data_IF_794625771407
#
_entry.id   IF_794625771407
#
_cell.length_a   1.000
_cell.length_b   1.000
_cell.length_c   1.000
_cell.angle_alpha   90.00
_cell.angle_beta   90.00
_cell.angle_gamma   90.00
#
_symmetry.space_group_name_H-M   'P 1'
#
loop_
_entity.id
_entity.type
_entity.pdbx_description
1 polymer ?
#
# COMPACT_ATOMS: atom_id res chain seq x y z
N UNK A 1 12.96 -1.00 5.83
CA UNK A 1 13.35 0.19 5.70
C UNK A 1 12.56 0.78 4.61
N UNK A 2 11.60 1.99 4.60
CA UNK A 2 10.87 2.70 3.83
C UNK A 2 11.80 3.60 2.66
N UNK A 3 12.33 2.96 1.37
CA UNK A 3 13.05 3.72 0.29
C UNK A 3 11.95 4.37 -0.11
N UNK A 4 11.92 5.72 0.37
CA UNK A 4 11.29 6.84 -0.17
C UNK A 4 11.58 6.73 -2.15
N UNK A 5 10.16 7.07 -2.69
CA UNK A 5 10.14 6.64 -3.74
C UNK A 5 11.25 7.96 -4.63
N UNK A 6 11.82 7.03 -5.66
CA UNK A 6 12.64 7.98 -6.92
C UNK A 6 11.84 9.47 -7.23
N UNK A 7 12.50 10.55 -6.99
CA UNK A 7 11.75 11.74 -7.54
C UNK A 7 12.34 12.22 -9.04
N UNK A 8 11.57 12.24 -10.07
CA UNK A 8 11.87 12.11 -11.51
C UNK A 8 13.22 12.88 -11.75
N UNK A 9 13.58 13.41 -11.03
CA UNK A 9 14.95 14.75 -11.88
C UNK A 9 16.12 13.70 -10.87
N UNK A 10 15.74 12.75 -9.79
CA UNK A 10 16.65 12.46 -9.34
C UNK A 10 18.05 11.13 -10.15
N UNK A 11 17.23 11.23 -10.97
CA UNK A 11 18.02 10.40 -12.65
C UNK A 11 19.02 11.09 -12.80
N UNK A 12 18.71 12.75 -13.16
CA UNK A 12 19.56 13.35 -13.67
C UNK A 12 21.24 13.92 -13.59
N UNK A 13 22.01 13.65 -14.46
CA UNK A 13 23.37 13.70 -14.43
C UNK A 13 24.05 14.58 -13.86
N UNK A 14 23.39 15.95 -13.15
CA UNK A 14 23.81 16.68 -12.33
C UNK A 14 23.99 16.11 -10.79
N UNK A 15 22.71 15.34 -10.62
CA UNK A 15 22.71 14.67 -8.82
C UNK A 15 23.62 13.04 -9.18
N UNK A 16 23.43 12.93 -10.11
CA UNK A 16 23.77 10.95 -9.47
C UNK A 16 25.37 11.07 -9.96
N UNK A 17 26.16 12.20 -11.24
CA UNK A 17 27.70 12.14 -11.36
C UNK A 17 28.40 13.41 -10.02
N UNK A 18 29.62 13.34 -10.07
CA UNK A 18 30.62 14.40 -9.45
C UNK A 18 30.45 15.44 -10.43
N UNK A 19 30.94 16.71 -9.86
CA UNK A 19 30.91 17.62 -10.39
C UNK A 19 32.23 17.77 -11.64
N UNK A 20 33.32 16.90 -11.32
CA UNK A 20 34.02 16.44 -12.38
C UNK A 20 33.90 16.27 -13.60
N UNK A 21 32.45 15.49 -13.96
CA UNK A 21 31.51 14.80 -14.75
C UNK A 21 30.92 15.69 -15.98
N UNK A 22 31.39 17.11 -15.56
CA UNK A 22 31.25 18.10 -16.18
C UNK A 22 32.36 18.68 -16.55
N UNK A 23 32.64 18.87 -18.06
CA UNK A 23 34.54 18.92 -18.68
C UNK A 23 34.59 20.60 -18.42
N UNK A 24 33.38 21.04 -18.27
CA UNK A 24 33.74 22.73 -17.90
C UNK A 24 34.00 23.32 -16.30
N UNK A 25 33.69 22.31 -15.65
CA UNK A 25 34.55 22.24 -14.12
C UNK A 25 35.27 22.28 -13.60
N UNK A 26 35.79 23.37 -12.69
CA UNK A 26 36.98 23.64 -12.23
C UNK A 26 37.49 22.04 -11.75
N UNK A 27 36.99 21.48 -11.35
CA UNK A 27 37.58 19.83 -10.66
C UNK A 27 37.78 18.89 -12.07
N UNK A 28 37.20 19.06 -12.88
CA UNK A 28 37.92 18.76 -14.63
C UNK A 28 39.12 18.83 -14.76
N UNK A 29 39.04 20.70 -14.76
CA UNK A 29 40.51 21.16 -15.30
C UNK A 29 41.93 20.38 -13.94
N UNK A 30 41.71 20.84 -13.05
CA UNK A 30 42.59 20.47 -12.00
C UNK A 30 42.65 18.85 -12.24
N UNK A 31 41.34 17.80 -12.04
CA UNK A 31 42.10 16.37 -12.08
C UNK A 31 42.30 15.82 -13.60
N UNK A 32 41.60 16.57 -14.78
CA UNK A 32 41.02 15.74 -15.82
C UNK A 32 40.02 15.27 -15.51
N UNK A 33 39.00 15.42 -17.20
CA UNK A 33 38.12 14.67 -17.01
C UNK A 33 37.30 13.56 -16.84
N UNK A 34 36.28 13.66 -16.37
CA UNK A 34 35.90 12.31 -16.06
C UNK A 34 35.61 11.49 -17.28
N UNK A 35 36.29 9.95 -17.27
CA UNK A 35 36.27 9.29 -18.06
C UNK A 35 34.91 8.23 -18.85
N UNK A 36 34.86 8.06 -19.75
CA UNK A 36 33.10 7.54 -20.08
C UNK A 36 32.31 6.36 -19.53
N UNK A 37 33.45 5.26 -19.26
CA UNK A 37 33.77 4.14 -18.74
C UNK A 37 33.09 4.36 -16.99
N UNK A 38 34.00 5.20 -16.25
CA UNK A 38 33.67 5.58 -15.04
C UNK A 38 32.50 6.28 -14.61
N UNK A 39 31.70 6.86 -15.87
CA UNK A 39 30.41 7.36 -15.85
C UNK A 39 29.43 6.18 -16.21
N UNK A 40 29.49 5.11 -16.58
CA UNK A 40 28.77 3.84 -16.74
C UNK A 40 28.49 3.46 -16.19
N UNK A 41 29.42 3.25 -15.18
CA UNK A 41 29.72 2.08 -14.35
C UNK A 41 28.79 3.00 -12.72
N UNK A 42 28.73 4.19 -12.80
CA UNK A 42 27.64 5.26 -11.65
C UNK A 42 26.74 4.80 -12.34
N UNK A 43 26.18 5.35 -13.49
CA UNK A 43 24.81 5.27 -13.88
C UNK A 43 24.13 3.64 -13.85
N UNK A 44 24.98 2.62 -14.11
CA UNK A 44 24.64 1.72 -13.93
C UNK A 44 24.18 0.66 -12.50
N UNK A 45 25.23 1.19 -11.74
CA UNK A 45 25.13 0.91 -10.16
C UNK A 45 23.80 1.67 -9.37
N UNK A 46 23.67 2.63 -10.07
CA UNK A 46 22.56 3.74 -9.46
C UNK A 46 21.03 3.02 -9.73
N UNK A 47 20.97 2.55 -11.49
CA UNK A 47 20.08 1.89 -12.08
C UNK A 47 19.79 0.58 -11.46
N UNK A 48 20.83 -0.25 -11.21
CA UNK A 48 20.95 -1.61 -10.58
C UNK A 48 20.03 -1.38 -8.98
N UNK A 49 19.99 -0.29 -8.15
CA UNK A 49 19.43 -0.28 -7.05
C UNK A 49 18.86 0.28 -6.71
N UNK A 50 18.15 0.91 -8.08
CA UNK A 50 16.90 1.84 -7.99
C UNK A 50 15.88 0.67 -8.28
N UNK A 51 15.97 -0.20 -9.68
CA UNK A 51 15.41 -1.27 -9.79
C UNK A 51 15.21 -2.49 -8.90
N UNK A 52 15.77 -2.37 -7.85
CA UNK A 52 15.53 -3.70 -6.80
C UNK A 52 14.56 -3.17 -5.61
N UNK A 53 14.30 -1.98 -5.51
CA UNK A 53 13.37 -0.99 -5.02
C UNK A 53 11.52 -1.28 -5.72
N UNK A 54 11.90 -0.94 -6.95
CA UNK A 54 10.84 -0.93 -7.81
C UNK A 54 10.22 -3.23 -7.97
N UNK A 55 9.24 -2.95 -7.06
CA UNK A 55 8.57 -4.68 -7.51
C UNK A 55 7.30 -4.61 -8.06
N UNK A 56 7.72 -5.20 -9.26
CA UNK A 56 6.56 -5.49 -10.66
C UNK A 56 5.64 -6.08 -9.39
N UNK A 57 4.29 -5.78 -10.13
CA UNK A 57 3.16 -6.11 -9.33
C UNK A 57 3.10 -7.86 -10.07
N UNK A 58 2.33 -8.93 -9.61
CA UNK A 58 2.67 -10.53 -10.25
C UNK A 58 0.64 -10.80 -10.64
N UNK A 59 -0.10 -9.62 -10.32
CA UNK A 59 -1.38 -9.68 -10.43
C UNK A 59 -1.94 -8.52 -10.60
N UNK A 60 -2.95 -7.95 -11.93
CA UNK A 60 -3.45 -7.31 -12.50
C UNK A 60 -5.08 -7.08 -12.18
N UNK A 61 -5.90 -6.93 -10.92
CA UNK A 61 -6.67 -7.34 -10.90
C UNK A 61 -8.20 -6.44 -11.58
N UNK A 62 -8.93 -6.74 -11.78
CA UNK A 62 -9.77 -5.86 -12.90
C UNK A 62 -11.06 -5.64 -11.94
N UNK A 63 -11.30 -4.24 -11.56
CA UNK A 63 -12.85 -3.82 -10.66
C UNK A 63 -13.05 -2.97 -11.37
N UNK A 64 -14.53 -3.97 -12.05
CA UNK A 64 -15.61 -3.51 -13.19
C UNK A 64 -16.60 -2.57 -12.06
N UNK A 65 -16.69 -1.10 -12.50
CA UNK A 65 -17.21 -0.40 -11.68
C UNK A 65 -19.20 -0.83 -11.57
N UNK A 66 -19.17 -1.37 -12.22
CA UNK A 66 -20.70 -2.11 -11.58
C UNK A 66 -21.20 -2.95 -10.02
N UNK A 67 -21.37 -1.75 -9.75
CA UNK A 67 -22.40 -2.01 -8.38
C UNK A 67 -22.48 -3.37 -8.02
N UNK A 68 -21.81 -3.29 -6.58
CA UNK A 68 -21.79 -4.72 -5.90
C UNK A 68 -23.47 -4.59 -5.53
N UNK A 69 -24.25 -4.33 -5.81
CA UNK A 69 -25.66 -4.37 -5.37
C UNK A 69 -26.47 -4.85 -6.24
N UNK A 70 -26.51 -5.85 -7.31
CA UNK A 70 -27.39 -7.14 -7.41
C UNK A 70 -27.10 -8.50 -7.57
N UNK A 71 -27.33 -8.91 -6.71
CA UNK A 71 -27.46 -10.66 -6.18
C UNK A 71 -28.13 -10.67 -7.11
N UNK A 72 -27.92 -11.67 -8.43
CA UNK A 72 -28.68 -12.09 -9.58
C UNK A 72 -27.97 -12.40 -10.14
N UNK A 73 -28.32 -14.18 -9.99
CA UNK A 73 -27.50 -14.88 -10.92
C UNK A 73 -27.79 -14.80 -12.35
N UNK A 74 -27.10 -14.34 -13.41
CA UNK A 74 -27.04 -13.81 -14.78
C UNK A 74 -26.03 -13.76 -15.01
N UNK A 75 -24.87 -15.01 -15.74
CA UNK A 75 -24.29 -15.30 -16.86
C UNK A 75 -23.86 -14.16 -17.54
N UNK A 76 -23.27 -13.22 -17.85
CA UNK A 76 -23.17 -11.94 -18.16
C UNK A 76 -21.50 -11.97 -18.69
N UNK A 77 -21.11 -12.39 -20.14
CA UNK A 77 -19.71 -12.55 -19.91
C UNK A 77 -19.48 -11.47 -20.97
N UNK A 78 -19.41 -10.40 -20.46
CA UNK A 78 -18.85 -9.45 -20.72
C UNK A 78 -17.47 -9.12 -20.43
N UNK A 79 -16.83 -9.97 -21.47
CA UNK A 79 -15.27 -9.69 -21.09
C UNK A 79 -14.94 -8.14 -21.30
N UNK A 80 -14.93 -7.43 -20.73
CA UNK A 80 -14.58 -6.59 -20.27
C UNK A 80 -12.92 -6.26 -20.98
N UNK A 81 -12.95 -5.20 -21.55
CA UNK A 81 -11.36 -5.54 -22.69
C UNK A 81 -10.28 -5.32 -21.62
N UNK A 82 -9.68 -6.43 -21.53
CA UNK A 82 -8.16 -6.23 -20.75
C UNK A 82 -7.18 -5.52 -21.22
N UNK A 83 -6.20 -5.02 -20.59
CA UNK A 83 -5.18 -4.02 -20.83
C UNK A 83 -4.55 -5.12 -21.55
N UNK A 84 -3.50 -4.31 -23.02
CA UNK A 84 -3.26 -5.31 -23.49
C UNK A 84 -1.56 -5.90 -22.80
N UNK A 85 -1.39 -4.79 -21.90
CA UNK A 85 -0.20 -5.17 -20.64
C UNK A 85 -0.58 -6.20 -19.72
N UNK A 86 -2.18 -6.91 -19.49
CA UNK A 86 -2.44 -7.71 -18.26
C UNK A 86 -2.18 -9.34 -18.72
N UNK A 87 -2.17 -9.54 -20.43
CA UNK A 87 -1.69 -10.41 -20.64
C UNK A 87 -0.09 -10.96 -20.98
N UNK A 88 0.93 -9.84 -20.43
CA UNK A 88 2.10 -10.06 -20.77
C UNK A 88 2.84 -10.13 -19.11
N UNK A 89 1.98 -10.48 -18.11
CA UNK A 89 2.44 -10.96 -16.91
C UNK A 89 2.93 -12.19 -16.63
N UNK A 90 3.90 -13.39 -16.34
CA UNK A 90 3.53 -14.42 -16.83
C UNK A 90 3.02 -15.23 -15.59
N UNK A 91 2.43 -14.49 -14.71
CA UNK A 91 1.90 -15.10 -13.54
C UNK A 91 0.12 -14.51 -13.12
N UNK A 92 -0.24 -14.17 -14.16
CA UNK A 92 -1.25 -13.06 -14.69
C UNK A 92 -2.21 -14.56 -14.52
N UNK A 93 -3.46 -14.54 -13.62
CA UNK A 93 -4.82 -15.42 -13.40
C UNK A 93 -4.30 -16.64 -12.65
N UNK A 94 -3.25 -16.94 -12.18
CA UNK A 94 -2.82 -18.22 -11.19
C UNK A 94 -3.88 -18.24 -9.94
N UNK A 95 -4.05 -17.37 -9.27
CA UNK A 95 -4.52 -16.96 -8.62
C UNK A 95 -3.50 -16.80 -7.59
N UNK A 96 -2.35 -17.02 -7.61
CA UNK A 96 -1.15 -17.08 -6.04
C UNK A 96 -1.43 -16.28 -5.44
N UNK A 97 -1.52 -15.21 -5.20
CA UNK A 97 -2.34 -14.16 -4.12
C UNK A 97 -3.14 -14.60 -3.68
N UNK A 98 -4.29 -15.09 -4.01
CA UNK A 98 -5.53 -15.23 -2.99
C UNK A 98 -4.88 -16.17 -2.45
N UNK A 99 -4.00 -17.34 -2.98
CA UNK A 99 -3.34 -18.32 -2.20
C UNK A 99 -2.51 -18.63 -1.12
N UNK A 100 -2.02 -18.10 -1.53
CA UNK A 100 -0.63 -16.91 -0.09
C UNK A 100 -1.91 -16.18 0.78
N UNK A 101 -2.74 -15.10 0.56
CA UNK A 101 -3.35 -14.92 1.78
C UNK A 101 -4.59 -15.92 2.12
N UNK A 102 -4.98 -17.06 1.94
CA UNK A 102 -5.64 -17.98 2.23
C UNK A 102 -4.55 -18.58 3.65
N UNK A 103 -3.50 -19.13 3.15
CA UNK A 103 -1.97 -19.41 3.46
C UNK A 103 -1.29 -18.87 4.60
N UNK A 104 -1.41 -17.05 4.78
CA UNK A 104 -1.34 -16.27 6.14
C UNK A 104 -2.62 -16.28 6.98
N UNK A 105 -3.77 -15.95 6.10
CA UNK A 105 -4.89 -16.12 6.98
C UNK A 105 -5.13 -14.87 7.74
N UNK A 106 -6.55 -14.28 8.03
CA UNK A 106 -6.30 -13.10 9.04
C UNK A 106 -5.56 -12.90 10.10
N UNK A 107 -5.31 -11.60 10.62
CA UNK A 107 -4.54 -12.39 11.79
C UNK A 107 -5.28 -12.74 12.88
N UNK A 108 -5.02 -13.36 13.84
CA UNK A 108 -5.74 -13.48 15.06
C UNK A 108 -6.15 -12.03 15.86
N UNK A 109 -7.41 -12.11 16.18
CA UNK A 109 -7.27 -10.79 17.39
C UNK A 109 -6.93 -10.80 18.16
N UNK A 110 -5.85 -10.08 18.45
CA UNK A 110 -4.89 -9.62 20.23
C UNK A 110 -5.45 -10.52 21.31
N UNK A 111 -5.44 -10.90 22.09
CA UNK A 111 -5.77 -11.67 23.39
C UNK A 111 -6.65 -10.26 23.96
N UNK A 112 -7.84 -10.63 24.18
CA UNK A 112 -8.76 -9.56 24.61
C UNK A 112 -7.88 -9.12 26.38
N UNK A 113 -7.82 -8.26 26.67
CA UNK A 113 -7.43 -7.20 27.72
C UNK A 113 -8.41 -7.47 28.79
N UNK A 114 -8.01 -8.26 30.21
CA UNK A 114 -8.79 -8.52 31.19
C UNK A 114 -10.19 -7.48 31.43
N UNK A 115 -10.34 -6.09 31.23
CA UNK A 115 -11.04 -5.30 31.38
C UNK A 115 -12.43 -5.59 30.27
N UNK A 116 -11.81 -5.60 28.94
CA UNK A 116 -12.42 -5.86 27.34
C UNK A 116 -13.36 -7.41 27.56
N UNK A 117 -12.17 -8.45 28.44
CA UNK A 117 -13.32 -9.49 28.56
C UNK A 117 -14.69 -9.59 29.69
N UNK A 118 -14.51 -8.77 30.45
CA UNK A 118 -15.53 -8.38 31.88
C UNK A 118 -16.57 -7.39 30.90
N UNK A 119 -15.86 -6.95 30.20
CA UNK A 119 -16.97 -5.77 29.76
C UNK A 119 -17.87 -6.85 28.65
N UNK A 120 -16.84 -7.76 27.41
CA UNK A 120 -17.75 -8.69 26.74
C UNK A 120 -19.05 -9.97 27.22
N UNK A 121 -18.38 -10.03 28.72
CA UNK A 121 -19.36 -10.69 29.57
C UNK A 121 -20.64 -10.48 30.03
N UNK A 122 -20.60 -8.94 29.85
CA UNK A 122 -21.76 -8.32 30.06
C UNK A 122 -22.41 -8.48 28.71
N UNK A 123 -22.16 -7.94 27.63
CA UNK A 123 -22.40 -7.77 26.21
C UNK A 123 -22.69 -9.17 25.38
N UNK A 124 -22.68 -10.62 25.88
CA UNK A 124 -22.91 -11.91 24.91
C UNK A 124 -24.25 -11.67 24.38
N UNK A 125 -24.97 -10.93 23.50
CA UNK A 125 -25.51 -11.25 22.02
C UNK A 125 -25.01 -10.87 21.05
N UNK A 126 -24.59 -11.94 20.27
CA UNK A 126 -24.60 -11.91 18.80
C UNK A 126 -23.30 -11.41 18.33
N UNK A 127 -22.29 -12.03 18.06
CA UNK A 127 -21.48 -11.73 16.59
C UNK A 127 -20.49 -12.64 16.86
N UNK A 128 -20.07 -13.71 17.22
CA UNK A 128 -19.30 -14.62 17.07
C UNK A 128 -18.93 -14.88 15.38
N UNK A 129 -17.61 -14.30 14.91
CA UNK A 129 -17.39 -14.54 13.67
C UNK A 129 -17.27 -15.93 13.68
N UNK A 130 -17.94 -16.62 12.67
CA UNK A 130 -17.95 -18.37 12.24
C UNK A 130 -17.04 -18.54 11.16
N UNK A 131 -15.90 -17.48 11.38
CA UNK A 131 -15.17 -18.35 10.34
C UNK A 131 -14.23 -19.03 10.66
N UNK A 132 -14.31 -20.23 10.12
CA UNK A 132 -13.41 -21.66 10.76
C UNK A 132 -11.92 -21.56 10.79
N UNK A 133 -11.49 -21.68 12.00
CA UNK A 133 -10.00 -21.36 12.49
C UNK A 133 -9.46 -21.86 11.17
N UNK A 134 -9.26 -23.05 10.82
CA UNK A 134 -8.85 -24.02 10.31
C UNK A 134 -8.55 -23.53 8.60
N UNK A 135 -8.39 -22.65 8.29
CA UNK A 135 -7.87 -22.33 6.69
C UNK A 135 -6.45 -21.75 7.16
N UNK A 136 -6.16 -21.49 8.12
CA UNK A 136 -4.67 -20.82 8.40
C UNK A 136 -3.20 -22.33 8.44
N UNK A 137 -2.32 -21.58 8.11
CA UNK A 137 -1.41 -22.08 8.35
C UNK A 137 -0.97 -22.62 9.28
N UNK A 138 -0.54 -23.90 10.22
CA UNK A 138 -0.34 -23.84 11.75
C UNK A 138 1.24 -23.22 11.93
N UNK A 139 2.28 -23.47 11.09
CA UNK A 139 3.47 -22.91 11.49
C UNK A 139 3.26 -21.34 11.07
N UNK A 140 3.42 -20.64 12.32
CA UNK A 140 3.68 -19.31 12.61
C UNK A 140 5.05 -18.46 11.50
N UNK A 141 6.08 -19.48 11.61
CA UNK A 141 7.50 -18.60 10.88
C UNK A 141 6.83 -18.60 9.35
N UNK A 142 6.11 -19.83 8.61
CA UNK A 142 5.93 -19.54 7.30
C UNK A 142 4.76 -18.44 7.55
N UNK A 143 3.90 -18.26 7.57
CA UNK A 143 3.10 -16.94 7.86
C UNK A 143 3.62 -15.38 7.99
N UNK A 144 4.25 -15.70 8.67
CA UNK A 144 5.47 -14.36 8.62
C UNK A 144 6.20 -14.19 7.55
N UNK A 145 6.80 -15.14 6.60
CA UNK A 145 7.40 -15.11 5.84
C UNK A 145 6.64 -14.36 4.58
N UNK A 146 5.14 -15.33 4.67
CA UNK A 146 4.60 -14.98 3.19
C UNK A 146 3.43 -13.49 4.04
N UNK A 147 3.67 -13.12 4.82
CA UNK A 147 2.81 -11.61 5.30
C UNK A 147 4.00 -10.61 4.62
N UNK A 148 5.53 -10.81 4.98
CA UNK A 148 6.84 -10.27 4.68
C UNK A 148 6.56 -9.78 3.22
N UNK A 149 6.42 -11.56 2.18
CA UNK A 149 5.82 -11.52 0.77
C UNK A 149 5.01 -10.68 0.22
N UNK A 150 3.71 -10.88 0.84
CA UNK A 150 2.44 -9.72 0.80
C UNK A 150 3.19 -8.73 0.65
N UNK A 151 3.47 -7.97 1.74
CA UNK A 151 4.28 -6.61 1.81
C UNK A 151 4.79 -6.17 1.07
N UNK A 152 5.07 -6.72 0.26
CA UNK A 152 6.61 -6.47 -0.93
C UNK A 152 5.82 -6.97 -2.79
N UNK A 153 4.51 -7.40 -2.33
CA UNK A 153 3.68 -7.36 -3.65
C UNK A 153 2.59 -6.43 -4.20
N UNK A 154 2.95 -5.40 -4.87
CA UNK A 154 1.75 -4.38 -5.27
C UNK A 154 0.67 -5.14 -5.97
N UNK A 155 -0.18 -4.99 -5.76
CA UNK A 155 -1.72 -5.25 -6.06
C UNK A 155 -2.00 -4.63 -6.83
N UNK A 156 -1.93 -4.18 -8.83
CA UNK A 156 -2.58 -3.56 -9.39
C UNK A 156 -3.67 -3.68 -9.26
N UNK A 157 -4.56 -2.75 -9.18
CA UNK A 157 -6.21 -2.77 -9.91
C UNK A 157 -6.21 -1.90 -11.23
N UNK A 158 -6.96 -2.55 -11.83
CA UNK A 158 -7.30 -1.79 -12.95
C UNK A 158 -8.55 -1.62 -13.39
N UNK A 159 -9.00 0.04 -13.45
CA UNK A 159 -10.53 0.22 -13.82
C UNK A 159 -11.01 0.52 -15.20
N UNK A 160 -11.99 -0.38 -15.52
CA UNK A 160 -12.14 0.02 -17.20
C UNK A 160 -12.83 1.20 -17.04
N UNK A 161 -12.37 2.19 -18.43
CA UNK A 161 -13.17 3.52 -18.28
C UNK A 161 -14.86 3.31 -18.40
N UNK A 162 -15.40 4.14 -17.90
CA UNK A 162 -17.30 3.82 -17.54
C UNK A 162 -17.57 4.24 -19.24
N UNK A 163 -18.42 3.55 -19.90
CA UNK A 163 -18.65 3.66 -21.45
C UNK A 163 -19.30 4.99 -21.51
N UNK A 164 -19.53 6.13 -20.25
CA UNK A 164 -20.33 7.37 -20.37
C UNK A 164 -19.14 7.78 -21.04
N UNK A 165 -17.84 7.96 -20.80
CA UNK A 165 -17.20 8.71 -21.06
C UNK A 165 -16.50 8.33 -22.22
N UNK A 166 -16.70 9.58 -23.22
CA UNK A 166 -15.81 9.41 -24.83
C UNK A 166 -15.26 8.07 -24.75
N UNK A 167 -15.32 7.89 -26.47
CA UNK A 167 -14.58 6.73 -26.99
C UNK A 167 -12.79 6.76 -26.80
N UNK A 168 -11.91 7.45 -26.22
CA UNK A 168 -10.62 7.64 -25.62
C UNK A 168 -10.26 7.67 -24.12
N UNK A 169 -10.91 7.40 -23.68
CA UNK A 169 -10.11 7.65 -21.88
C UNK A 169 -9.61 6.32 -21.45
N UNK A 170 -8.66 6.37 -21.45
CA UNK A 170 -7.48 5.43 -21.12
C UNK A 170 -8.22 5.06 -19.87
N UNK A 171 -7.79 3.58 -19.39
CA UNK A 171 -8.28 3.15 -18.28
C UNK A 171 -7.76 3.34 -16.60
N UNK A 172 -8.09 3.91 -15.76
CA UNK A 172 -7.10 4.37 -14.72
C UNK A 172 -6.55 2.97 -13.60
N UNK A 173 -5.35 3.28 -13.30
CA UNK A 173 -4.74 1.98 -12.43
C UNK A 173 -4.64 2.48 -11.32
N UNK A 174 -5.14 1.54 -10.15
CA UNK A 174 -4.78 2.32 -8.65
C UNK A 174 -3.45 1.23 -8.50
N UNK A 175 -2.52 1.15 -6.97
CA UNK A 175 -1.96 -0.08 -6.80
C UNK A 175 -2.62 0.42 -5.26
N UNK A 176 -2.19 -1.18 -4.92
CA UNK A 176 -2.82 -1.91 -3.51
C UNK A 176 -1.82 -2.75 -3.14
N UNK A 177 -1.73 -2.48 -1.82
CA UNK A 177 -0.88 -3.53 -0.87
C UNK A 177 -2.20 -4.07 -0.50
N UNK A 178 -1.89 -6.24 -0.22
CA UNK A 178 -2.95 -6.44 0.37
C UNK A 178 -3.33 -6.31 1.69
N UNK A 179 -4.18 -6.98 2.35
CA UNK A 179 -4.87 -6.29 3.67
C UNK A 179 -3.53 -7.38 4.75
N UNK A 180 -3.71 -8.55 4.58
CA UNK A 180 -2.86 -9.41 4.91
C UNK A 180 -1.62 -8.84 5.43
N UNK A 181 -1.02 -8.65 4.33
CA UNK A 181 0.81 -7.88 4.17
C UNK A 181 0.96 -7.18 5.36
N UNK A 182 -0.04 -6.14 5.91
CA UNK A 182 0.26 -5.36 7.21
C UNK A 182 -0.22 -6.18 8.35
N UNK A 183 0.58 -6.66 8.82
CA UNK A 183 0.47 -7.71 10.36
C UNK A 183 -0.54 -6.93 11.35
N UNK A 184 -1.44 -6.37 10.90
CA UNK A 184 -2.10 -5.44 12.12
C UNK A 184 -1.93 -6.02 12.54
N UNK A 185 -1.44 -5.60 14.32
CA UNK A 185 -1.66 -5.99 15.61
C UNK A 185 -2.94 -5.34 15.38
N UNK A 186 -4.45 -5.80 15.87
CA UNK A 186 -5.80 -5.11 16.05
C UNK A 186 -5.72 -3.53 16.89
N UNK A 187 -4.42 -3.41 17.46
CA UNK A 187 -4.56 -2.36 17.95
C UNK A 187 -4.90 -0.89 17.79
N UNK A 188 -4.56 -0.63 16.12
CA UNK A 188 -4.79 0.52 15.24
C UNK A 188 -6.23 0.97 14.80
N UNK A 189 -6.82 -0.36 14.32
CA UNK A 189 -7.85 -0.10 14.04
C UNK A 189 -9.29 -0.10 14.34
N UNK A 190 -9.07 -0.82 16.37
CA UNK A 190 -10.22 -1.11 17.00
C UNK A 190 -9.67 0.09 18.47
N UNK A 191 -8.67 0.76 17.99
CA UNK A 191 -8.81 2.53 18.63
C UNK A 191 -8.91 3.34 17.77
N UNK A 192 -9.64 3.32 16.87
CA UNK A 192 -10.77 4.56 17.24
C UNK A 192 -11.52 4.37 18.02
N UNK A 193 -11.19 5.04 19.30
CA UNK A 193 -11.97 4.87 20.58
C UNK A 193 -13.09 5.69 20.13
N UNK A 194 -14.60 5.50 19.98
CA UNK A 194 -15.44 5.61 20.59
C UNK A 194 -15.32 6.75 21.14
N UNK A 195 -15.53 8.21 20.61
CA UNK A 195 -15.17 9.34 21.79
C UNK A 195 -16.19 9.40 22.54
N UNK A 196 -16.38 9.15 23.73
CA UNK A 196 -17.13 9.14 24.77
C UNK A 196 -17.17 10.45 24.93
N UNK A 197 -19.00 10.48 25.84
CA UNK A 197 -19.05 12.12 25.62
C UNK A 197 -18.15 13.06 26.55
N UNK A 198 -17.30 12.15 27.35
CA UNK A 198 -16.39 13.01 28.11
C UNK A 198 -15.18 13.44 27.35
N UNK A 199 -14.79 12.40 26.52
CA UNK A 199 -13.46 12.97 25.72
C UNK A 199 -13.70 13.96 24.86
N UNK A 200 -15.53 14.17 24.21
CA UNK A 200 -15.57 15.11 23.68
C UNK A 200 -16.04 16.20 24.41
N UNK A 201 -16.14 15.82 25.97
CA UNK A 201 -16.56 17.28 26.57
C UNK A 201 -15.01 17.88 26.87
N UNK A 202 -13.69 17.09 26.91
CA UNK A 202 -12.42 18.07 27.11
C UNK A 202 -12.33 18.35 25.61
N UNK A 203 -12.85 18.00 24.69
CA UNK A 203 -11.62 18.41 23.30
C UNK A 203 -12.80 20.06 22.89
N UNK A 204 -14.23 19.70 23.60
CA UNK A 204 -14.50 21.29 23.07
C UNK A 204 -14.42 22.46 24.43
N UNK A 205 -14.11 21.90 25.56
CA UNK A 205 -13.45 23.09 26.67
C UNK A 205 -12.22 23.27 26.51
N UNK A 206 -11.30 22.95 25.85
CA UNK A 206 -10.12 23.40 25.67
C UNK A 206 -9.98 24.54 24.69
N UNK A 207 -10.95 24.49 24.18
CA UNK A 207 -10.99 26.40 23.17
C UNK A 207 -11.69 27.19 23.61
N UNK A 208 -12.30 27.08 24.65
CA UNK A 208 -13.09 28.22 25.57
C UNK A 208 -12.38 29.38 26.11
N UNK A 209 -10.83 28.49 26.67
CA UNK A 209 -10.18 29.23 27.63
C UNK A 209 -8.77 29.85 26.60
N UNK A 210 -9.01 30.04 25.14
CA UNK A 210 -8.13 30.80 24.80
C UNK A 210 -8.11 32.16 24.05
N UNK A 211 -9.56 32.91 24.07
CA UNK A 211 -10.11 33.85 23.54
C UNK A 211 -10.43 35.49 24.46
N UNK A 212 -9.96 34.76 26.18
CA UNK A 212 -10.08 35.88 26.90
C UNK A 212 -8.99 36.27 26.82
N UNK A 213 -7.75 36.06 26.59
CA UNK A 213 -6.46 36.46 26.41
C UNK A 213 -5.52 37.56 25.38
N UNK A 214 -6.54 38.18 24.42
CA UNK A 214 -6.33 39.70 23.81
C UNK A 214 -6.47 40.71 24.04
N UNK A 215 -7.43 40.72 25.17
CA UNK A 215 -7.66 42.38 25.32
C UNK A 215 -6.78 42.79 27.09
N UNK A 216 -5.23 42.77 26.65
CA UNK A 216 -4.60 42.93 27.64
C UNK A 216 -2.99 43.50 26.99
N UNK A 217 -2.92 44.63 26.75
CA UNK A 217 -1.85 45.43 26.42
C UNK A 217 -2.04 46.39 25.63
N UNK A 218 -2.25 47.54 25.75
CA UNK A 218 -2.53 49.15 25.55
C UNK A 218 -1.02 49.51 26.13
#
# INVERSE_FOLDING_TARGET
>A
MATRPLKKDAWTKAKLLPARADPFSDDAHIFGPFSKRREYNKQKRFFKQEIKKVLPPLEISMSTTMDASRTGNGESTEVGQRPYHADALPMQDLGLVSEIETLVGRAALAPLTRKERKAKEATVVATASILPASTRHPSRWVRRRYRDLLAKLPIMTYRSPTPATKQHSEGTYSVQLSEYSFGRTPASDVTVREIDDTNLAWLLGGMEGKIYKAKKNG
#
